data_IF_385731948857
#
_entry.id   IF_385731948857
#
_cell.length_a   1.000
_cell.length_b   1.000
_cell.length_c   1.000
_cell.angle_alpha   90.00
_cell.angle_beta   90.00
_cell.angle_gamma   90.00
#
_symmetry.space_group_name_H-M   'P 1'
#
loop_
_entity.id
_entity.type
_entity.pdbx_description
1 polymer ?
#
# COMPACT_ATOMS: atom_id res chain seq x y z
N UNK A 1 -19.66 19.24 0.72
CA UNK A 1 -19.99 19.68 -0.50
C UNK A 1 -20.42 21.10 0.12
N UNK A 2 -21.14 21.48 1.26
CA UNK A 2 -21.44 23.07 1.09
C UNK A 2 -20.15 24.01 2.13
N UNK A 3 -19.40 23.06 2.52
CA UNK A 3 -18.15 23.94 3.08
C UNK A 3 -17.03 24.17 1.60
N UNK A 4 -17.34 23.75 0.80
CA UNK A 4 -16.38 24.13 -0.20
C UNK A 4 -17.15 25.31 -1.22
N UNK A 5 -18.60 25.22 -0.82
CA UNK A 5 -19.51 26.77 -1.52
C UNK A 5 -18.80 27.67 -0.70
N UNK A 6 -18.18 27.84 0.49
CA UNK A 6 -18.03 28.92 1.72
C UNK A 6 -16.64 29.43 1.07
N UNK A 7 -15.89 29.15 0.05
CA UNK A 7 -14.62 29.06 -0.32
C UNK A 7 -12.90 29.62 0.71
N UNK A 8 -13.51 28.86 1.96
CA UNK A 8 -12.82 27.63 2.58
C UNK A 8 -11.49 26.84 2.28
N UNK A 9 -10.59 26.73 2.80
CA UNK A 9 -9.89 25.56 2.21
C UNK A 9 -10.33 24.25 2.63
N UNK A 10 -10.09 23.60 1.69
CA UNK A 10 -10.47 22.13 1.73
C UNK A 10 -9.54 21.22 2.98
N UNK A 11 -10.08 21.06 4.24
CA UNK A 11 -9.31 19.91 4.60
C UNK A 11 -8.74 18.70 4.75
N UNK A 12 -7.72 18.45 4.69
CA UNK A 12 -7.45 17.23 4.30
C UNK A 12 -8.08 16.23 4.37
N UNK A 13 -9.13 15.93 5.29
CA UNK A 13 -9.95 14.95 5.24
C UNK A 13 -10.97 14.92 4.29
N UNK A 14 -11.92 15.90 3.96
CA UNK A 14 -13.27 16.13 3.06
C UNK A 14 -12.36 15.51 1.74
N UNK A 15 -11.15 16.13 1.67
CA UNK A 15 -10.62 16.06 0.31
C UNK A 15 -10.75 14.68 0.03
N UNK A 16 -9.94 13.93 1.17
CA UNK A 16 -9.18 12.35 0.55
C UNK A 16 -10.87 11.65 1.02
N UNK A 17 -11.93 12.08 1.27
CA UNK A 17 -13.08 11.46 1.39
C UNK A 17 -13.54 12.06 -0.22
N UNK A 18 -13.61 13.10 -0.74
CA UNK A 18 -14.15 13.60 -1.73
C UNK A 18 -13.35 12.73 -2.95
N UNK A 19 -11.63 12.47 -3.37
CA UNK A 19 -11.09 11.42 -4.04
C UNK A 19 -11.99 10.06 -3.51
N UNK A 20 -12.14 9.63 -3.08
CA UNK A 20 -13.03 8.21 -2.72
C UNK A 20 -13.91 8.50 -3.18
N UNK A 21 -14.95 9.09 -3.29
CA UNK A 21 -16.27 9.13 -3.79
C UNK A 21 -16.31 8.94 -5.22
N UNK A 22 -15.38 10.28 -6.03
CA UNK A 22 -15.26 10.24 -7.13
C UNK A 22 -14.61 9.43 -7.75
N UNK A 23 -13.64 8.60 -6.98
CA UNK A 23 -12.51 7.48 -7.63
C UNK A 23 -13.56 6.52 -8.11
N UNK A 24 -14.55 5.87 -6.46
CA UNK A 24 -15.53 4.80 -6.97
C UNK A 24 -16.43 5.31 -7.63
N UNK A 25 -17.21 6.50 -7.75
CA UNK A 25 -18.39 6.44 -9.19
C UNK A 25 -18.00 6.73 -10.26
N UNK A 26 -16.70 6.96 -10.83
CA UNK A 26 -16.00 6.83 -12.01
C UNK A 26 -15.95 5.87 -12.21
N UNK A 27 -15.22 4.36 -10.95
CA UNK A 27 -15.10 2.95 -11.69
C UNK A 27 -16.21 2.00 -11.81
N UNK A 28 -17.28 2.51 -11.00
CA UNK A 28 -19.16 1.86 -11.10
C UNK A 28 -19.16 2.54 -12.75
N UNK A 29 -19.26 3.64 -13.16
CA UNK A 29 -20.13 3.86 -14.87
C UNK A 29 -18.79 3.60 -15.65
N UNK A 30 -17.18 3.43 -15.05
CA UNK A 30 -16.38 2.79 -16.22
C UNK A 30 -15.31 1.52 -15.63
N UNK A 31 -15.95 0.71 -15.99
CA UNK A 31 -15.14 -0.35 -15.60
C UNK A 31 -14.08 -0.23 -16.06
N UNK A 32 -13.42 0.19 -16.60
CA UNK A 32 -11.93 0.36 -17.32
C UNK A 32 -11.30 1.79 -16.62
N UNK A 33 -9.79 1.71 -16.94
CA UNK A 33 -8.79 2.32 -16.50
C UNK A 33 -9.22 3.95 -16.63
N UNK A 34 -9.14 4.67 -16.02
CA UNK A 34 -9.01 6.19 -16.79
C UNK A 34 -8.00 6.33 -17.34
N UNK A 35 -7.28 6.93 -18.69
CA UNK A 35 -6.54 7.45 -19.17
C UNK A 35 -5.73 8.81 -18.23
N UNK A 36 -4.67 9.32 -18.28
CA UNK A 36 -4.13 10.27 -17.10
C UNK A 36 -4.91 11.58 -18.14
N UNK A 37 -5.33 11.90 -18.43
CA UNK A 37 -5.75 12.64 -19.24
C UNK A 37 -7.66 12.91 -18.47
N UNK A 38 -7.93 12.31 -18.71
CA UNK A 38 -9.50 12.14 -18.31
C UNK A 38 -9.35 11.86 -16.77
N UNK A 39 -8.43 11.62 -15.97
CA UNK A 39 -8.19 12.57 -14.59
C UNK A 39 -7.81 14.11 -14.33
N UNK A 40 -6.71 14.52 -15.62
CA UNK A 40 -6.73 15.95 -15.23
C UNK A 40 -7.89 16.54 -15.80
N UNK A 41 -8.81 16.19 -16.71
CA UNK A 41 -10.10 16.80 -16.66
C UNK A 41 -11.16 16.32 -15.45
N UNK A 42 -11.26 15.25 -14.73
CA UNK A 42 -12.08 15.51 -13.80
C UNK A 42 -10.98 16.15 -12.76
N UNK A 43 -10.17 16.23 -12.51
CA UNK A 43 -9.45 17.49 -11.13
C UNK A 43 -9.36 18.51 -11.55
N UNK A 44 -9.50 19.22 -12.79
CA UNK A 44 -10.09 20.16 -13.33
C UNK A 44 -11.04 21.02 -13.73
N UNK A 45 -12.04 20.45 -13.49
CA UNK A 45 -13.76 20.07 -13.20
C UNK A 45 -13.54 20.87 -11.75
N UNK A 46 -13.14 19.47 -10.69
CA UNK A 46 -13.46 19.55 -9.31
C UNK A 46 -13.24 21.03 -8.50
N UNK A 47 -11.98 20.85 -9.62
CA UNK A 47 -11.37 22.38 -8.81
C UNK A 47 -11.69 23.83 -9.42
N UNK A 48 -11.58 23.58 -10.64
CA UNK A 48 -12.18 24.77 -11.59
C UNK A 48 -14.18 25.25 -10.82
N UNK A 49 -14.56 24.32 -10.26
CA UNK A 49 -15.79 24.25 -9.37
C UNK A 49 -15.47 25.37 -8.00
N UNK A 50 -14.33 24.67 -7.49
CA UNK A 50 -14.23 25.07 -6.63
C UNK A 50 -12.45 25.30 -5.89
N UNK A 51 -12.15 26.54 -6.67
CA UNK A 51 -10.72 26.74 -7.11
C UNK A 51 -9.84 27.86 -5.73
N UNK A 52 -10.72 28.22 -4.99
CA UNK A 52 -10.54 28.55 -3.38
C UNK A 52 -10.01 27.78 -2.55
N UNK A 53 -10.91 26.55 -2.26
CA UNK A 53 -10.51 25.43 -2.15
C UNK A 53 -9.32 24.70 -2.14
N UNK A 54 -8.91 24.30 -3.01
CA UNK A 54 -7.68 23.08 -3.49
C UNK A 54 -6.70 24.06 -3.76
N UNK A 55 -6.49 26.14 -3.21
CA UNK A 55 -5.13 26.43 -3.67
C UNK A 55 -4.34 26.19 -2.79
N UNK A 56 -3.01 25.52 -3.27
CA UNK A 56 -1.81 25.52 -2.38
C UNK A 56 -1.08 26.77 -2.23
N UNK A 57 -1.38 27.37 -0.88
CA UNK A 57 -0.75 28.98 -0.28
C UNK A 57 0.34 28.27 0.57
N UNK A 58 1.56 28.38 0.50
CA UNK A 58 2.91 28.45 1.35
C UNK A 58 2.09 29.00 2.71
N UNK A 59 3.29 28.31 3.56
CA UNK A 59 2.60 28.78 4.82
C UNK A 59 3.63 30.06 5.63
N UNK A 60 4.36 30.64 4.37
CA UNK A 60 4.97 31.65 4.55
C UNK A 60 4.83 33.19 3.64
N UNK A 61 4.36 32.92 2.78
CA UNK A 61 3.47 33.93 1.81
C UNK A 61 3.43 33.38 0.93
N UNK A 62 2.40 34.35 -0.19
CA UNK A 62 2.19 35.03 -1.22
C UNK A 62 2.57 34.14 -2.98
N UNK A 63 3.01 33.21 -2.78
CA UNK A 63 3.36 32.46 -3.82
C UNK A 63 2.81 30.84 -3.81
N UNK A 64 2.19 30.75 -5.25
CA UNK A 64 1.06 29.46 -5.15
C UNK A 64 2.02 28.19 -5.30
N UNK A 65 2.20 26.80 -4.48
CA UNK A 65 2.89 25.76 -4.41
C UNK A 65 2.57 25.00 -6.05
N UNK A 66 1.22 24.94 -6.28
CA UNK A 66 0.77 24.55 -7.90
C UNK A 66 -0.22 25.83 -8.44
N UNK A 67 -0.05 25.76 -9.73
CA UNK A 67 -0.82 26.71 -9.94
C UNK A 67 -2.20 26.96 -9.94
N UNK A 68 -2.81 25.84 -9.43
CA UNK A 68 -4.65 25.67 -8.97
C UNK A 68 -4.18 24.06 -7.87
N UNK A 69 -4.10 23.54 -7.49
CA UNK A 69 -4.57 21.99 -7.01
C UNK A 69 -4.60 21.25 -7.48
N UNK A 70 -4.85 21.05 -8.87
CA UNK A 70 -5.02 20.20 -9.66
C UNK A 70 -4.32 18.80 -9.60
N UNK A 71 -3.24 19.06 -10.00
CA UNK A 71 -1.99 18.34 -9.37
C UNK A 71 -2.11 17.10 -8.55
N UNK A 72 -2.63 18.01 -7.44
CA UNK A 72 -2.41 17.09 -5.98
C UNK A 72 -3.58 16.27 -6.11
N UNK A 73 -4.50 16.63 -6.69
CA UNK A 73 -5.93 16.05 -6.72
C UNK A 73 -5.69 14.77 -7.58
N UNK A 74 -5.28 15.22 -9.34
CA UNK A 74 -5.33 14.09 -9.94
C UNK A 74 -4.25 12.69 -9.29
N UNK A 75 -2.73 13.18 -8.78
CA UNK A 75 -1.91 11.99 -7.86
C UNK A 75 -2.89 11.41 -6.66
N UNK A 76 -4.12 12.29 -6.35
CA UNK A 76 -4.81 11.56 -5.19
C UNK A 76 -5.87 10.23 -6.03
N UNK A 77 -6.53 10.74 -6.98
CA UNK A 77 -7.09 9.86 -7.97
C UNK A 77 -6.52 8.68 -8.50
N UNK A 78 -5.42 9.18 -8.82
CA UNK A 78 -4.58 8.18 -9.65
C UNK A 78 -4.67 6.95 -8.63
N UNK A 79 -3.88 7.13 -7.23
CA UNK A 79 -3.34 6.23 -6.52
C UNK A 79 -4.56 5.66 -6.07
N UNK A 80 -6.07 6.42 -5.69
CA UNK A 80 -6.88 5.39 -4.87
C UNK A 80 -7.43 4.31 -6.38
N UNK A 81 -7.72 5.08 -7.47
CA UNK A 81 -8.11 4.14 -8.67
C UNK A 81 -7.11 3.25 -8.60
N UNK A 82 -5.72 2.79 -8.55
CA UNK A 82 -4.83 1.86 -8.66
C UNK A 82 -5.10 0.81 -7.68
N UNK A 83 -5.25 1.47 -6.52
CA UNK A 83 -5.55 0.70 -5.44
C UNK A 83 -6.72 -0.20 -5.63
N UNK A 84 -8.03 0.73 -5.41
CA UNK A 84 -9.45 -0.39 -6.02
C UNK A 84 -9.18 -1.07 -7.46
N UNK A 85 -8.24 -0.96 -8.15
CA UNK A 85 -8.03 -1.85 -9.22
C UNK A 85 -7.30 -3.22 -8.65
N UNK A 86 -6.57 -3.47 -7.90
CA UNK A 86 -6.17 -4.32 -7.11
C UNK A 86 -6.89 -5.76 -6.72
N UNK A 87 -6.80 -6.86 -6.52
CA UNK A 87 -7.46 -7.91 -6.68
C UNK A 87 -8.02 -7.64 -5.04
N UNK A 88 -8.98 -7.54 -4.61
CA UNK A 88 -9.97 -7.64 -3.30
C UNK A 88 -9.61 -9.54 -2.98
N UNK A 89 -8.61 -9.88 -2.54
CA UNK A 89 -8.10 -11.46 -2.51
C UNK A 89 -8.34 -11.72 -1.18
N UNK A 90 -9.72 -12.02 -1.09
CA UNK A 90 -10.29 -12.49 0.06
C UNK A 90 -12.02 -13.19 -0.10
N UNK A 91 -12.44 -12.17 -0.93
CA UNK A 91 -14.07 -12.41 -1.57
C UNK A 91 -14.07 -13.27 -2.43
N UNK A 92 -13.02 -13.20 -3.78
CA UNK A 92 -12.95 -13.75 -4.97
C UNK A 92 -11.97 -14.73 -4.87
N UNK A 93 -11.29 -15.03 -3.68
CA UNK A 93 -10.06 -16.20 -3.71
C UNK A 93 -10.80 -17.25 -3.28
N UNK A 94 -12.33 -17.23 -2.99
CA UNK A 94 -12.87 -18.51 -2.49
C UNK A 94 -13.93 -19.20 -3.45
N UNK A 95 -13.86 -18.92 -4.24
CA UNK A 95 -14.33 -19.98 -5.50
C UNK A 95 -13.74 -19.92 -6.88
N UNK A 96 -12.79 -21.05 -7.58
CA UNK A 96 -12.73 -21.34 -8.25
C UNK A 96 -13.75 -20.91 -9.41
N UNK A 97 -13.65 -20.12 -10.90
CA UNK A 97 -14.17 -20.36 -11.99
C UNK A 97 -13.55 -20.42 -13.30
N UNK A 98 -13.16 -21.51 -13.76
CA UNK A 98 -12.82 -21.94 -15.37
C UNK A 98 -13.38 -20.53 -16.16
N UNK A 99 -12.11 -19.87 -16.73
CA UNK A 99 -12.14 -19.14 -17.81
C UNK A 99 -11.71 -17.53 -17.61
N UNK A 100 -10.30 -17.28 -16.85
CA UNK A 100 -10.59 -16.08 -17.02
C UNK A 100 -9.36 -16.23 -18.16
N UNK A 101 -9.10 -15.79 -19.24
CA UNK A 101 -7.96 -15.88 -20.37
C UNK A 101 -6.76 -14.62 -20.01
N UNK A 102 -5.70 -14.90 -19.78
CA UNK A 102 -4.67 -14.20 -18.70
C UNK A 102 -3.86 -13.27 -20.04
N UNK A 103 -5.08 -12.11 -19.65
CA UNK A 103 -4.30 -10.89 -20.49
C UNK A 103 -3.12 -10.28 -20.00
N UNK A 104 -2.12 -9.74 -20.74
CA UNK A 104 -1.15 -9.35 -20.43
C UNK A 104 -0.76 -7.89 -19.37
N UNK A 105 -0.05 -7.58 -18.08
CA UNK A 105 -0.62 -6.97 -17.85
C UNK A 105 -0.12 -5.34 -18.20
N UNK A 106 -0.59 -4.14 -17.71
CA UNK A 106 0.01 -2.82 -18.27
C UNK A 106 0.62 -2.61 -17.43
N UNK A 107 1.28 -2.03 -18.48
CA UNK A 107 2.46 -0.52 -16.97
C UNK A 107 2.01 -0.11 -15.37
N UNK A 108 0.87 0.25 -15.90
CA UNK A 108 0.08 0.90 -14.82
C UNK A 108 -0.58 -0.44 -13.95
N UNK A 109 -0.35 -1.67 -14.02
CA UNK A 109 -1.37 -2.90 -13.05
C UNK A 109 0.38 -3.18 -12.38
N UNK A 110 1.77 -3.03 -12.65
CA UNK A 110 2.71 -2.69 -11.92
C UNK A 110 2.57 -2.15 -10.75
N UNK A 111 2.22 -1.08 -10.09
CA UNK A 111 2.33 -0.29 -9.09
C UNK A 111 3.41 0.34 -8.77
N UNK A 112 4.34 0.20 -9.65
CA UNK A 112 5.70 0.72 -9.06
C UNK A 112 6.53 -0.23 -9.14
N UNK A 113 6.37 -1.58 -8.70
CA UNK A 113 7.03 -2.92 -9.30
C UNK A 113 7.85 -2.75 -11.01
N UNK A 114 9.43 -3.08 -10.49
CA UNK A 114 9.86 -2.89 -11.89
C UNK A 114 10.02 -4.33 -12.19
N UNK A 115 10.04 -5.58 -11.38
CA UNK A 115 9.72 -6.97 -12.18
C UNK A 115 8.78 -7.68 -11.57
N UNK A 116 7.38 -7.20 -12.26
CA UNK A 116 6.22 -7.68 -12.12
C UNK A 116 5.68 -9.04 -12.34
N UNK A 117 6.29 -9.03 -13.50
CA UNK A 117 6.15 -10.12 -14.90
C UNK A 117 7.34 -10.58 -15.35
N UNK A 118 8.39 -11.02 -15.24
CA UNK A 118 9.74 -11.26 -15.70
C UNK A 118 9.30 -12.52 -16.74
N UNK A 119 9.78 -11.62 -18.31
CA UNK A 119 9.82 -12.50 -19.38
C UNK A 119 10.90 -14.06 -19.15
N UNK A 120 10.16 -14.80 -19.62
CA UNK A 120 10.88 -16.37 -18.92
C UNK A 120 11.69 -15.92 -20.82
N UNK A 121 12.88 -15.37 -20.92
CA UNK A 121 13.32 -15.09 -22.38
C UNK A 121 13.90 -17.08 -22.47
N UNK A 122 13.62 -17.70 -23.65
CA UNK A 122 14.09 -18.86 -24.23
C UNK A 122 15.39 -19.64 -23.63
N UNK A 123 16.09 -19.14 -22.52
CA UNK A 123 17.15 -19.24 -22.21
C UNK A 123 17.07 -20.73 -21.26
N UNK A 124 15.69 -20.51 -20.14
CA UNK A 124 15.83 -21.20 -18.94
C UNK A 124 14.35 -22.58 -19.19
N UNK A 125 14.81 -23.53 -19.28
CA UNK A 125 13.91 -24.73 -19.54
C UNK A 125 12.79 -24.83 -17.87
N UNK A 126 12.01 -24.86 -17.82
CA UNK A 126 10.68 -24.90 -17.31
C UNK A 126 10.68 -25.91 -15.82
N UNK A 127 10.70 -27.01 -17.03
CA UNK A 127 11.29 -28.50 -16.06
C UNK A 127 12.26 -28.16 -14.74
N UNK A 128 13.21 -27.84 -15.33
CA UNK A 128 14.80 -27.06 -14.10
C UNK A 128 14.30 -26.11 -13.57
N UNK A 129 13.15 -25.18 -13.28
CA UNK A 129 13.02 -24.70 -12.97
C UNK A 129 11.96 -24.71 -11.88
N UNK A 130 10.83 -25.85 -12.33
CA UNK A 130 9.99 -26.74 -11.50
C UNK A 130 11.12 -27.93 -10.15
N UNK A 131 11.94 -28.50 -11.23
CA UNK A 131 13.10 -28.96 -10.03
C UNK A 131 13.45 -28.39 -8.83
N UNK A 132 13.88 -27.37 -9.37
CA UNK A 132 14.42 -26.58 -8.58
C UNK A 132 13.40 -26.19 -7.34
N UNK A 133 12.28 -25.80 -7.74
CA UNK A 133 10.85 -25.58 -6.73
C UNK A 133 11.08 -26.56 -5.65
N UNK A 134 11.34 -28.06 -6.05
CA UNK A 134 10.76 -29.37 -5.56
C UNK A 134 12.32 -29.36 -4.29
N UNK A 135 13.42 -29.02 -5.19
CA UNK A 135 14.41 -28.81 -4.04
C UNK A 135 14.65 -28.09 -2.80
N UNK A 136 13.80 -26.42 -3.41
CA UNK A 136 13.57 -25.33 -1.81
C UNK A 136 12.40 -26.43 -0.87
N UNK A 137 11.50 -26.46 -1.21
CA UNK A 137 10.45 -27.44 -0.40
C UNK A 137 10.64 -28.51 -0.10
N UNK A 138 11.92 -29.65 -0.49
CA UNK A 138 12.61 -30.52 0.42
C UNK A 138 13.27 -29.99 1.91
N UNK A 139 14.35 -28.92 1.04
CA UNK A 139 15.15 -28.33 1.73
C UNK A 139 14.20 -27.58 2.89
N UNK A 140 13.12 -27.09 2.88
CA UNK A 140 12.65 -26.30 4.20
C UNK A 140 12.34 -27.35 4.52
N UNK A 141 11.87 -28.77 4.49
CA UNK A 141 11.60 -29.69 5.78
C UNK A 141 12.96 -30.49 5.95
N UNK A 142 13.46 -30.66 5.08
CA UNK A 142 15.14 -31.28 5.90
C UNK A 142 15.97 -30.38 6.63
N UNK A 143 15.45 -29.10 5.98
CA UNK A 143 17.14 -28.10 6.63
C UNK A 143 18.29 -28.35 6.24
N UNK A 144 18.38 -29.04 5.04
CA UNK A 144 19.50 -29.68 4.73
C UNK A 144 20.67 -28.97 3.60
N UNK A 145 20.19 -27.51 3.38
CA UNK A 145 20.56 -26.72 2.10
C UNK A 145 21.16 -25.55 2.92
N UNK A 146 22.26 -24.75 2.43
CA UNK A 146 22.91 -23.82 3.24
C UNK A 146 21.91 -22.38 2.57
N UNK A 147 21.89 -21.35 3.68
CA UNK A 147 21.09 -20.42 3.08
C UNK A 147 21.39 -19.31 1.75
N UNK A 148 23.20 -19.50 1.89
CA UNK A 148 23.43 -19.07 0.35
C UNK A 148 22.69 -19.78 -0.67
N UNK A 149 22.90 -20.75 -0.95
CA UNK A 149 22.65 -22.04 -1.71
C UNK A 149 20.55 -21.82 -1.98
N UNK A 150 19.83 -21.15 -1.23
CA UNK A 150 18.46 -21.45 -0.88
C UNK A 150 18.62 -19.65 -1.34
N UNK A 151 19.28 -18.87 -1.41
CA UNK A 151 18.77 -17.44 -1.98
C UNK A 151 18.79 -17.79 -3.13
N UNK A 152 20.23 -18.66 -3.77
CA UNK A 152 20.67 -18.36 -5.58
C UNK A 152 19.15 -18.87 -6.47
N UNK A 153 18.86 -20.46 -4.90
CA UNK A 153 17.41 -20.94 -5.91
C UNK A 153 16.22 -20.14 -5.74
N UNK A 154 15.85 -19.59 -4.73
CA UNK A 154 14.84 -18.18 -4.71
C UNK A 154 15.29 -17.31 -5.97
N UNK A 155 16.20 -17.04 -5.75
CA UNK A 155 16.43 -15.97 -7.04
C UNK A 155 16.56 -16.26 -8.68
N UNK A 156 16.74 -17.81 -8.38
CA UNK A 156 16.67 -18.26 -9.94
C UNK A 156 14.93 -18.87 -10.20
N UNK A 157 14.50 -19.16 -9.64
CA UNK A 157 12.56 -19.25 -9.72
C UNK A 157 11.82 -18.70 -9.56
N UNK A 158 12.63 -17.01 -9.50
CA UNK A 158 11.70 -15.93 -9.37
C UNK A 158 10.82 -15.51 -10.37
N UNK A 159 10.73 -16.07 -11.82
CA UNK A 159 9.71 -16.27 -12.24
C UNK A 159 8.57 -17.04 -12.22
N UNK A 160 8.58 -17.72 -11.98
CA UNK A 160 7.54 -18.92 -11.67
C UNK A 160 7.17 -18.84 -10.01
N UNK A 161 7.85 -18.37 -9.34
CA UNK A 161 7.49 -17.51 -8.04
C UNK A 161 5.80 -16.49 -8.38
N UNK A 162 6.66 -15.55 -9.26
CA UNK A 162 5.70 -14.55 -9.87
C UNK A 162 4.67 -14.88 -10.49
N UNK A 163 4.86 -16.03 -11.32
CA UNK A 163 3.71 -16.55 -12.31
C UNK A 163 2.45 -17.20 -11.24
N UNK A 164 2.78 -17.68 -10.28
CA UNK A 164 1.64 -18.50 -9.16
C UNK A 164 1.33 -17.25 -8.32
N UNK A 165 2.12 -16.28 -7.72
CA UNK A 165 1.32 -15.31 -6.86
C UNK A 165 0.98 -14.39 -8.29
N UNK A 166 0.90 -13.87 -9.31
CA UNK A 166 0.37 -13.15 -10.12
C UNK A 166 -1.25 -13.68 -10.68
N UNK A 167 -1.62 -15.14 -10.07
CA UNK A 167 -2.57 -15.77 -10.44
C UNK A 167 -3.59 -15.41 -9.46
N UNK A 168 -5.00 -14.87 -9.90
CA UNK A 168 -5.86 -14.56 -8.32
C UNK A 168 -6.48 -15.51 -7.84
N UNK A 169 -6.51 -16.37 -8.79
CA UNK A 169 -7.52 -17.74 -8.49
C UNK A 169 -6.48 -18.27 -7.36
N UNK A 170 -5.36 -18.80 -7.38
CA UNK A 170 -4.67 -19.24 -6.16
C UNK A 170 -4.45 -18.86 -5.03
N UNK A 171 -5.23 -19.85 -3.27
CA UNK A 171 -5.03 -19.52 -1.83
C UNK A 171 -3.49 -19.22 -1.64
N UNK A 172 -3.53 -18.56 -0.81
CA UNK A 172 -2.64 -18.28 -0.30
C UNK A 172 -1.66 -19.22 0.34
N UNK A 173 -2.53 -20.57 1.12
CA UNK A 173 -2.27 -21.70 1.61
C UNK A 173 -1.13 -22.29 0.49
N UNK A 174 -1.77 -22.38 -0.44
CA UNK A 174 -1.21 -23.19 -2.21
C UNK A 174 -0.13 -22.46 -2.23
N UNK A 175 -0.13 -21.18 -2.12
CA UNK A 175 1.59 -20.61 -2.48
C UNK A 175 2.45 -20.87 -1.03
N UNK A 176 1.55 -21.22 -0.27
CA UNK A 176 2.70 -21.28 1.45
C UNK A 176 3.06 -22.42 0.78
N UNK A 177 3.09 -23.76 0.50
CA UNK A 177 2.79 -25.09 0.53
C UNK A 177 4.02 -24.99 -0.62
N UNK A 178 3.69 -24.24 -2.03
CA UNK A 178 4.70 -24.39 -2.92
C UNK A 178 6.05 -23.62 -2.72
N UNK A 179 6.01 -22.45 -2.11
CA UNK A 179 7.02 -21.92 -1.55
C UNK A 179 7.14 -20.96 -0.52
N UNK A 180 7.55 -22.14 0.82
CA UNK A 180 7.63 -21.88 2.42
C UNK A 180 8.79 -20.91 2.56
N UNK A 181 9.76 -21.01 1.83
CA UNK A 181 10.61 -19.53 2.11
C UNK A 181 10.69 -18.46 1.61
N UNK A 182 9.44 -18.17 0.58
CA UNK A 182 8.70 -16.60 0.73
C UNK A 182 8.23 -16.24 1.90
N UNK A 183 7.52 -16.70 2.53
CA UNK A 183 7.19 -16.33 4.31
C UNK A 183 7.85 -16.29 5.00
N UNK A 184 9.74 -16.57 4.87
CA UNK A 184 10.59 -15.93 5.23
C UNK A 184 11.02 -14.57 5.10
N UNK A 185 10.99 -14.03 6.33
CA UNK A 185 12.12 -12.49 6.22
C UNK A 185 13.27 -12.55 5.83
N UNK A 186 14.12 -12.95 5.14
CA UNK A 186 15.33 -12.83 4.67
C UNK A 186 14.48 -12.86 3.05
N UNK A 187 14.54 -13.79 2.40
CA UNK A 187 13.56 -13.78 1.16
C UNK A 187 12.26 -13.35 0.77
N UNK A 188 11.33 -13.10 1.59
CA UNK A 188 10.44 -12.11 1.23
C UNK A 188 10.86 -10.47 0.89
N UNK A 189 12.08 -10.12 1.97
CA UNK A 189 12.55 -8.96 1.55
C UNK A 189 13.50 -8.65 0.27
N UNK A 190 14.02 -9.96 0.05
CA UNK A 190 14.62 -10.00 -1.13
C UNK A 190 13.64 -9.93 -2.42
N UNK A 191 12.82 -10.72 -2.33
CA UNK A 191 11.74 -10.78 -3.37
C UNK A 191 11.17 -9.14 -3.63
N UNK A 192 10.72 -9.13 -2.62
CA UNK A 192 10.25 -7.36 -2.94
C UNK A 192 10.96 -6.26 -2.84
N UNK A 193 12.10 -6.76 -2.38
CA UNK A 193 13.47 -5.68 -2.97
C UNK A 193 13.98 -5.65 -4.19
N UNK A 194 13.42 -7.20 -5.10
CA UNK A 194 13.55 -7.32 -6.84
C UNK A 194 12.02 -6.67 -7.52
N UNK A 195 11.60 -6.78 -6.44
CA UNK A 195 9.99 -6.79 -6.96
C UNK A 195 9.63 -4.79 -7.01
N UNK A 196 10.71 -4.40 -5.83
CA UNK A 196 9.96 -3.17 -6.04
C UNK A 196 11.60 -2.07 -6.62
N UNK A 197 12.73 -2.60 -6.33
CA UNK A 197 13.61 -1.74 -6.94
C UNK A 197 14.72 -1.51 -5.65
N UNK A 198 14.06 -1.28 -4.81
CA UNK A 198 14.52 -1.07 -3.36
C UNK A 198 14.50 -1.87 -2.09
N UNK A 199 15.15 -1.82 -1.52
CA UNK A 199 14.88 -2.45 0.20
C UNK A 199 13.50 -1.74 0.86
N UNK A 200 12.47 -1.98 1.14
CA UNK A 200 11.34 -2.26 2.00
C UNK A 200 11.82 -1.80 3.24
N UNK A 201 12.55 -2.62 4.06
CA UNK A 201 12.50 -2.54 5.15
C UNK A 201 14.09 -1.31 5.49
N UNK A 202 14.75 -1.13 4.70
CA UNK A 202 16.05 -0.08 5.13
C UNK A 202 15.17 1.07 5.03
N UNK A 203 14.29 1.36 3.61
CA UNK A 203 13.47 2.66 3.32
C UNK A 203 12.42 2.95 4.23
N UNK A 204 11.63 1.86 4.77
CA UNK A 204 10.72 2.22 5.87
C UNK A 204 11.23 2.77 7.47
N UNK A 205 12.50 2.24 7.92
CA UNK A 205 13.22 2.56 8.42
C UNK A 205 13.83 3.66 8.91
N UNK A 206 14.27 4.08 7.51
CA UNK A 206 15.10 5.19 7.44
C UNK A 206 13.92 6.67 6.97
N UNK A 207 12.63 6.34 6.36
CA UNK A 207 11.73 7.33 6.86
C UNK A 207 10.94 7.41 7.75
N UNK A 208 10.92 6.68 8.39
CA UNK A 208 10.05 6.87 9.69
C UNK A 208 10.91 7.50 10.55
N UNK A 209 12.17 6.79 10.92
CA UNK A 209 13.20 7.53 12.22
C UNK A 209 13.51 8.96 11.67
N UNK A 210 13.60 9.05 10.28
CA UNK A 210 13.85 10.99 9.88
C UNK A 210 12.71 11.51 9.94
N UNK A 211 11.51 11.32 10.29
CA UNK A 211 9.86 12.14 10.04
C UNK A 211 9.68 11.76 11.53
N UNK A 212 9.92 10.99 12.26
CA UNK A 212 8.72 10.51 13.41
C UNK A 212 8.86 11.90 14.14
N UNK A 213 9.94 12.43 14.09
CA UNK A 213 9.33 14.13 14.95
C UNK A 213 8.15 14.93 14.55
N UNK A 214 8.47 14.88 13.48
CA UNK A 214 7.40 15.87 12.38
C UNK A 214 6.24 15.06 12.57
N UNK A 215 5.95 14.18 12.27
CA UNK A 215 4.48 13.45 12.65
C UNK A 215 3.95 13.40 14.35
N UNK A 216 4.88 13.19 15.05
CA UNK A 216 4.38 13.72 16.13
C UNK A 216 3.84 14.52 16.65
N UNK A 217 4.87 15.49 16.41
CA UNK A 217 4.47 17.23 16.85
C UNK A 217 2.95 17.61 15.51
N UNK A 218 2.85 16.80 14.51
CA UNK A 218 1.70 17.42 13.88
C UNK A 218 0.52 16.66 14.90
N UNK A 219 0.71 15.37 14.86
CA UNK A 219 -0.25 14.48 16.04
C UNK A 219 -0.46 14.97 16.89
N UNK A 220 0.25 15.42 18.26
CA UNK A 220 -0.11 16.15 18.88
C UNK A 220 -1.00 17.70 18.92
N UNK A 221 -0.69 18.50 17.64
CA UNK A 221 -1.28 19.40 17.45
C UNK A 221 -2.73 19.18 17.32
N UNK A 222 -3.01 18.10 16.94
CA UNK A 222 -4.31 17.35 16.56
C UNK A 222 -5.16 16.89 17.78
N UNK A 223 -4.57 16.51 19.07
CA UNK A 223 -4.89 15.99 19.91
C UNK A 223 -4.45 14.48 20.07
N UNK A 224 -3.97 13.71 19.47
CA UNK A 224 -3.67 12.58 19.18
C UNK A 224 -2.48 11.80 19.61
N UNK A 225 -2.09 12.20 20.94
CA UNK A 225 -1.00 11.50 21.42
C UNK A 225 -0.90 10.24 21.43
N UNK A 226 0.78 10.18 20.65
CA UNK A 226 0.93 8.14 19.67
C UNK A 226 2.04 8.13 21.70
N UNK A 227 1.92 6.42 21.21
CA UNK A 227 3.57 5.89 22.33
C UNK A 227 4.47 6.03 21.33
N UNK A 228 5.37 5.46 21.90
CA UNK A 228 6.45 5.32 21.18
C UNK A 228 6.68 4.36 20.52
N UNK A 229 7.29 4.27 19.54
CA UNK A 229 8.21 3.65 18.10
C UNK A 229 7.29 3.19 16.99
N UNK A 230 7.57 2.81 15.90
CA UNK A 230 6.96 3.01 14.74
C UNK A 230 5.67 2.29 14.32
N UNK A 231 5.07 1.56 15.40
CA UNK A 231 3.59 0.53 15.26
C UNK A 231 2.79 1.77 16.07
N UNK A 232 3.22 2.99 16.90
CA UNK A 232 2.12 3.56 17.34
C UNK A 232 1.91 4.99 16.69
N UNK A 233 3.08 5.05 16.01
CA UNK A 233 3.27 6.25 15.13
C UNK A 233 2.14 6.06 13.96
N UNK A 234 2.39 4.92 13.53
CA UNK A 234 1.16 3.89 12.58
C UNK A 234 -0.25 4.44 13.10
N UNK A 235 -0.22 4.00 14.26
CA UNK A 235 -1.47 4.07 14.97
C UNK A 235 -1.89 5.28 15.15
N UNK A 236 -1.10 6.26 15.07
CA UNK A 236 -1.48 8.00 15.42
C UNK A 236 -1.90 8.23 14.06
N UNK A 237 -1.51 8.05 13.18
CA UNK A 237 -1.19 8.07 11.55
C UNK A 237 -3.27 7.61 10.94
N UNK A 238 -3.25 6.29 11.64
CA UNK A 238 -4.95 6.10 11.68
C UNK A 238 -5.68 6.37 11.82
N UNK A 239 -5.43 6.81 13.37
CA UNK A 239 -6.71 7.54 14.13
C UNK A 239 -6.77 9.06 13.24
N UNK A 240 -5.69 9.54 13.54
CA UNK A 240 -5.96 11.13 12.23
C UNK A 240 -6.73 11.14 10.94
N UNK A 241 -6.56 10.09 10.30
CA UNK A 241 -7.41 9.42 9.35
C UNK A 241 -9.24 9.00 9.93
N UNK A 242 -8.98 8.12 10.90
CA UNK A 242 -10.16 8.23 10.95
C UNK A 242 -10.62 6.43 10.69
N UNK A 243 -9.58 5.89 10.68
CA UNK A 243 -9.63 4.22 10.13
C UNK A 243 -9.20 3.73 11.60
N UNK A 244 -9.41 2.29 11.70
CA UNK A 244 -9.72 1.50 12.61
C UNK A 244 -7.90 0.35 12.58
N UNK A 245 -6.94 1.07 13.15
CA UNK A 245 -5.44 0.72 13.48
C UNK A 245 -5.61 -0.90 13.38
N UNK A 246 -6.87 -1.55 14.15
CA UNK A 246 -6.89 -2.97 14.60
C UNK A 246 -7.06 -3.57 13.23
N UNK A 247 -7.37 -3.10 12.27
CA UNK A 247 -7.46 -4.21 11.15
C UNK A 247 -6.09 -4.47 10.61
N UNK A 248 -4.76 -3.28 10.97
CA UNK A 248 -3.68 -3.72 10.47
C UNK A 248 -2.81 -4.17 11.68
N UNK A 249 -3.37 -4.04 13.21
CA UNK A 249 -2.53 -4.39 14.18
C UNK A 249 -3.56 -5.13 14.82
N UNK A 250 -3.84 -5.86 14.53
CA UNK A 250 -4.79 -7.13 15.67
C UNK A 250 -4.00 -7.35 17.04
N UNK A 251 -4.56 -7.15 18.15
CA UNK A 251 -4.02 -7.05 19.48
C UNK A 251 -4.90 -8.02 20.41
N UNK A 252 -6.15 -9.18 19.42
CA UNK A 252 -6.23 -10.54 19.88
C UNK A 252 -4.52 -11.08 20.09
N UNK A 253 -4.83 -11.45 21.23
CA UNK A 253 -4.25 -12.91 21.54
C UNK A 253 -4.76 -14.03 21.06
N UNK A 254 -3.88 -14.55 20.24
CA UNK A 254 -4.25 -15.97 19.85
C UNK A 254 -3.96 -17.03 20.65
N UNK A 255 -5.19 -17.12 21.42
CA UNK A 255 -5.28 -18.23 22.87
C UNK A 255 -5.06 -19.36 21.27
N UNK A 256 -4.49 -20.56 22.19
CA UNK A 256 -4.87 -21.95 21.42
C UNK A 256 -6.13 -22.12 21.10
N UNK A 257 -6.91 -21.31 21.10
CA UNK A 257 -8.25 -21.68 20.63
C UNK A 257 -8.23 -21.49 18.97
N UNK A 258 -8.91 -22.55 18.26
CA UNK A 258 -8.69 -22.86 16.73
C UNK A 258 -10.18 -22.17 16.62
N UNK A 259 -11.02 -21.82 17.19
CA UNK A 259 -12.06 -20.56 16.45
C UNK A 259 -11.51 -19.29 16.12
N UNK A 260 -10.41 -18.33 16.30
CA UNK A 260 -9.98 -17.21 15.94
C UNK A 260 -9.93 -16.85 14.87
N UNK A 261 -11.27 -16.59 13.78
CA UNK A 261 -10.78 -16.18 12.44
C UNK A 261 -9.93 -15.35 12.07
N UNK A 262 -8.68 -15.72 11.76
CA UNK A 262 -7.72 -14.82 10.89
C UNK A 262 -8.21 -13.80 10.07
N UNK A 263 -7.61 -12.64 9.72
CA UNK A 263 -8.20 -11.59 8.92
C UNK A 263 -7.95 -12.01 7.79
N UNK A 264 -8.92 -12.35 6.53
CA UNK A 264 -7.96 -12.20 5.03
C UNK A 264 -7.22 -11.36 4.58
N UNK A 265 -6.58 -10.19 4.87
CA UNK A 265 -5.88 -9.33 4.15
C UNK A 265 -4.87 -9.01 5.30
N UNK A 266 -3.74 -8.93 4.93
CA UNK A 266 -2.18 -8.88 5.71
C UNK A 266 -2.12 -8.33 6.74
N UNK A 267 -2.17 -8.50 8.43
CA UNK A 267 -1.93 -7.97 9.32
C UNK A 267 -0.90 -8.20 10.59
N UNK A 268 -0.62 -7.47 11.19
CA UNK A 268 -0.07 -8.07 12.60
C UNK A 268 -0.44 -8.26 13.55
N UNK A 269 -0.25 -9.36 14.01
CA UNK A 269 -0.70 -9.86 15.53
C UNK A 269 0.60 -9.76 16.41
N UNK A 270 0.10 -8.38 17.47
CA UNK A 270 1.18 -7.93 17.90
C UNK A 270 0.73 -9.62 19.39
N UNK A 271 1.64 -9.83 20.40
CA UNK A 271 2.01 -9.96 21.54
C UNK A 271 2.68 -9.72 22.45
N UNK A 272 2.28 -9.57 23.43
CA UNK A 272 3.40 -8.74 24.57
C UNK A 272 4.11 -7.65 23.47
N UNK A 273 5.26 -7.20 23.92
CA UNK A 273 6.03 -5.92 23.58
C UNK A 273 6.68 -6.13 22.64
N UNK A 274 7.11 -7.40 21.85
CA UNK A 274 8.65 -7.90 21.18
C UNK A 274 8.13 -9.17 19.80
N UNK A 275 7.02 -9.60 20.21
CA UNK A 275 6.63 -10.94 19.33
C UNK A 275 5.40 -10.36 18.63
N UNK A 276 5.48 -10.58 16.98
CA UNK A 276 4.88 -10.41 16.34
C UNK A 276 4.59 -11.63 15.10
N UNK A 277 3.44 -11.76 14.67
CA UNK A 277 2.91 -12.95 13.91
C UNK A 277 1.98 -12.24 12.95
N UNK A 278 2.32 -12.75 12.09
CA UNK A 278 2.00 -12.33 11.03
C UNK A 278 1.07 -13.33 10.24
N UNK A 279 -0.35 -12.22 9.67
CA UNK A 279 -1.66 -13.53 9.41
C UNK A 279 -1.83 -13.06 7.85
N UNK A 280 -2.49 -13.82 6.89
CA UNK A 280 -2.52 -13.59 5.68
C UNK A 280 -4.07 -14.54 5.04
N UNK A 281 -4.87 -14.29 4.36
CA UNK A 281 -5.66 -15.32 4.17
C UNK A 281 -6.76 -15.94 5.13
N UNK A 282 -6.44 -15.91 6.00
CA UNK A 282 -6.86 -16.73 7.32
C UNK A 282 -5.72 -17.93 7.85
N UNK A 283 -4.50 -17.17 7.26
CA UNK A 283 -3.23 -17.90 7.72
C UNK A 283 -2.59 -17.58 8.35
N UNK A 284 -2.02 -18.39 9.27
CA UNK A 284 -0.72 -17.87 9.61
C UNK A 284 0.46 -17.89 9.39
N UNK A 285 0.70 -16.85 8.85
CA UNK A 285 2.46 -17.11 7.30
C UNK A 285 3.61 -16.92 7.71
N UNK A 286 3.78 -16.22 9.20
CA UNK A 286 4.88 -16.13 10.20
C UNK A 286 4.50 -16.48 11.13
N UNK A 287 5.55 -16.34 12.59
CA UNK A 287 5.40 -16.72 13.64
C UNK A 287 6.07 -16.21 14.87
N UNK A 288 7.30 -15.67 13.80
CA UNK A 288 8.62 -15.46 14.78
C UNK A 288 9.10 -14.41 14.58
N UNK A 289 8.55 -12.79 14.18
CA UNK A 289 9.38 -11.92 14.16
C UNK A 289 9.30 -11.37 15.52
N UNK A 290 10.76 -10.63 15.55
CA UNK A 290 10.60 -10.01 17.04
C UNK A 290 11.12 -8.59 16.99
N UNK A 291 10.92 -7.94 15.62
CA UNK A 291 11.01 -6.43 15.36
C UNK A 291 9.81 -5.79 15.08
N UNK A 292 9.51 -4.47 15.40
CA UNK A 292 8.27 -4.42 15.16
C UNK A 292 8.37 -3.49 13.52
N UNK A 293 9.73 -2.92 13.21
CA UNK A 293 9.91 -2.40 12.25
C UNK A 293 9.88 -3.84 10.70
N UNK A 294 10.54 -4.81 11.36
CA UNK A 294 10.37 -6.36 10.46
C UNK A 294 8.93 -5.89 9.90
N UNK A 295 8.20 -6.33 11.37
CA UNK A 295 6.99 -6.50 11.38
C UNK A 295 5.99 -5.59 10.30
N UNK A 296 5.92 -4.47 10.30
CA UNK A 296 5.74 -3.56 9.30
C UNK A 296 5.98 -3.98 8.05
N UNK A 297 7.10 -3.63 8.04
CA UNK A 297 8.15 -4.32 6.64
C UNK A 297 7.97 -5.48 5.88
N UNK A 298 7.22 -6.20 6.34
CA UNK A 298 6.78 -7.84 6.09
C UNK A 298 5.34 -7.58 5.28
N UNK A 299 4.53 -6.70 6.11
CA UNK A 299 2.99 -6.63 6.42
C UNK A 299 3.20 -5.59 5.01
N UNK A 300 3.64 -4.70 4.84
CA UNK A 300 4.20 -4.13 3.72
C UNK A 300 4.01 -4.70 2.45
N UNK A 301 5.39 -5.33 2.70
CA UNK A 301 5.73 -6.04 1.44
C UNK A 301 5.01 -7.00 0.68
N UNK A 302 3.91 -7.55 1.73
CA UNK A 302 2.57 -8.40 1.21
C UNK A 302 1.64 -7.75 0.47
N UNK A 303 1.20 -6.82 0.49
CA UNK A 303 0.82 -5.70 -0.20
C UNK A 303 1.25 -5.94 -1.89
N UNK A 304 2.38 -5.83 -2.33
CA UNK A 304 2.96 -6.40 -3.32
C UNK A 304 3.31 -7.27 -3.88
N UNK A 305 3.63 -7.91 -3.60
CA UNK A 305 4.27 -9.64 -3.47
C UNK A 305 3.12 -10.44 -3.53
N UNK A 306 1.90 -10.36 -3.18
CA UNK A 306 0.55 -11.25 -3.21
C UNK A 306 -0.13 -10.44 -4.07
N UNK A 307 0.07 -9.07 -4.58
CA UNK A 307 -0.72 -8.61 -5.63
C UNK A 307 -2.12 -8.14 -4.54
N UNK A 308 -1.98 -7.73 -3.35
CA UNK A 308 -3.58 -6.90 -2.28
C UNK A 308 -3.62 -5.62 -2.60
N UNK A 309 -4.86 -5.35 -2.78
CA UNK A 309 -5.48 -4.31 -2.65
C UNK A 309 -5.44 -4.23 -1.02
N UNK A 310 -5.25 -2.73 -0.64
CA UNK A 310 -5.34 -2.08 0.59
C UNK A 310 -6.67 -2.43 1.42
N UNK A 311 -6.37 -2.76 2.59
CA UNK A 311 -7.87 -3.06 3.56
C UNK A 311 -9.02 -1.45 3.90
N UNK A 312 -9.49 -1.45 4.48
CA UNK A 312 -10.42 -0.03 4.80
C UNK A 312 -9.27 0.71 5.60
N UNK A 313 -8.08 0.75 5.72
CA UNK A 313 -6.58 1.50 5.81
C UNK A 313 -6.05 1.82 4.75
N UNK A 314 -7.00 1.91 4.24
CA UNK A 314 -6.04 2.62 2.65
C UNK A 314 -5.57 3.83 3.00
N UNK A 315 -5.59 5.16 3.75
CA UNK A 315 -5.05 6.37 3.52
C UNK A 315 -4.11 6.29 4.47
N UNK A 316 -4.33 5.65 5.36
CA UNK A 316 -2.72 5.33 5.89
C UNK A 316 -1.36 4.32 5.45
N UNK A 317 -2.05 3.29 4.34
CA UNK A 317 -0.90 2.99 3.60
C UNK A 317 -0.84 3.70 2.65
N UNK A 318 -1.15 4.30 1.57
CA UNK A 318 -1.39 4.94 0.95
C UNK A 318 -0.38 6.07 1.48
N UNK A 319 -0.70 6.65 2.72
CA UNK A 319 0.22 7.60 3.35
C UNK A 319 1.97 7.22 3.31
N UNK A 320 1.81 5.81 3.83
CA UNK A 320 3.31 5.28 4.24
C UNK A 320 3.94 5.00 2.47
N UNK A 321 3.15 4.81 1.85
CA UNK A 321 3.64 4.70 0.38
C UNK A 321 4.24 5.77 0.13
N UNK A 322 3.45 6.98 -0.09
CA UNK A 322 3.88 7.70 -0.47
C UNK A 322 5.17 8.62 0.38
N UNK A 323 5.03 8.60 1.38
CA UNK A 323 5.36 9.24 2.40
C UNK A 323 7.28 8.53 3.16
N UNK A 324 7.18 7.14 2.91
CA UNK A 324 8.15 6.40 3.64
C UNK A 324 8.82 5.75 2.46
N UNK A 325 7.88 5.52 1.42
CA UNK A 325 8.87 4.64 0.22
C UNK A 325 9.25 5.39 -1.10
N UNK A 326 8.55 6.32 -1.12
CA UNK A 326 8.62 7.26 -2.41
C UNK A 326 8.75 6.51 -3.79
N UNK A 327 7.79 5.54 -3.58
CA UNK A 327 7.77 4.63 -5.11
C UNK A 327 7.74 5.41 -6.52
N UNK A 328 7.16 6.76 -6.16
CA UNK A 328 6.59 8.03 -7.49
C UNK A 328 8.59 8.34 -8.07
N UNK A 329 9.34 8.01 -7.31
CA UNK A 329 10.75 8.54 -7.96
C UNK A 329 11.44 7.59 -9.02
N UNK A 330 10.70 6.52 -9.23
CA UNK A 330 10.88 5.19 -10.24
C UNK A 330 10.03 5.23 -10.84
N UNK A 331 8.93 5.76 -11.03
CA UNK A 331 7.53 6.26 -12.16
C UNK A 331 7.94 7.21 -12.92
N UNK A 332 8.95 8.41 -12.70
CA UNK A 332 9.28 9.54 -13.54
C UNK A 332 10.46 9.41 -14.24
N UNK A 333 11.63 8.49 -13.99
CA UNK A 333 12.71 8.04 -14.95
C UNK A 333 12.47 7.89 -16.05
N UNK A 334 11.77 8.41 -16.94
CA UNK A 334 11.32 8.02 -18.38
C UNK A 334 11.40 9.61 -18.78
N UNK A 335 11.55 10.32 -18.39
CA UNK A 335 11.32 11.89 -18.79
C UNK A 335 11.22 12.83 -17.78
N UNK A 336 12.69 13.62 -17.31
CA UNK A 336 12.52 14.82 -17.08
C UNK A 336 14.17 14.97 -15.76
N UNK A 337 15.34 15.43 -16.21
CA UNK A 337 15.88 15.67 -14.95
C UNK A 337 15.35 17.25 -15.06
N UNK A 338 16.05 17.11 -13.29
CA UNK A 338 15.78 18.47 -12.85
C UNK A 338 14.34 18.16 -11.55
N UNK A 339 14.47 18.33 -10.47
CA UNK A 339 14.22 19.50 -9.36
C UNK A 339 14.78 18.26 -7.76
N UNK A 340 15.52 18.92 -7.04
CA UNK A 340 16.50 18.54 -6.23
C UNK A 340 15.24 18.45 -4.89
N UNK A 341 15.39 17.80 -3.86
CA UNK A 341 14.43 17.03 -3.20
C UNK A 341 13.83 17.40 -1.51
N UNK A 342 14.23 19.16 -1.28
CA UNK A 342 14.08 19.37 0.40
C UNK A 342 12.62 20.00 0.11
N UNK A 343 11.95 20.47 -0.31
CA UNK A 343 10.99 21.43 -0.24
C UNK A 343 9.45 21.19 -0.71
N UNK A 344 9.47 19.84 -0.48
CA UNK A 344 8.24 18.93 -0.98
C UNK A 344 6.92 18.94 0.17
N UNK A 345 7.14 19.12 1.38
CA UNK A 345 6.89 18.45 2.40
C UNK A 345 6.17 18.91 3.83
N UNK A 346 6.65 20.21 4.03
CA UNK A 346 5.22 21.38 5.08
C UNK A 346 4.79 22.20 5.08
N UNK A 347 3.60 21.16 4.07
CA UNK A 347 2.46 22.62 3.87
C UNK A 347 1.27 22.02 4.50
N UNK A 348 1.01 22.06 5.81
CA UNK A 348 -0.13 22.21 5.94
C UNK A 348 -0.40 21.94 8.11
N UNK A 349 0.47 22.41 8.32
CA UNK A 349 0.62 23.01 10.25
C UNK A 349 -0.05 23.85 10.77
N UNK A 350 0.04 25.20 9.98
CA UNK A 350 -0.74 26.32 10.77
C UNK A 350 -1.69 27.07 10.21
N UNK A 351 -2.88 26.79 10.90
CA UNK A 351 -3.82 28.21 11.15
C UNK A 351 -4.95 27.61 11.18
N UNK A 352 -6.01 28.50 12.65
CA UNK A 352 -6.94 27.68 13.62
C UNK A 352 -8.32 28.34 13.47
N UNK A 353 -9.24 28.57 14.56
CA UNK A 353 -9.90 27.60 14.84
C UNK A 353 -11.35 27.78 14.61
N UNK A 354 -12.34 26.86 15.35
CA UNK A 354 -13.71 27.24 15.84
C UNK A 354 -14.90 26.60 14.66
N UNK A 355 -15.41 25.53 15.72
CA UNK A 355 -16.82 25.00 16.64
C UNK A 355 -17.97 24.38 14.89
N UNK A 356 -18.41 23.36 15.45
CA UNK A 356 -19.84 23.30 15.68
C UNK A 356 -20.52 22.92 14.28
N UNK A 357 -20.98 21.93 13.47
CA UNK A 357 -22.61 21.71 13.72
C UNK A 357 -22.61 20.33 12.68
N UNK A 358 -23.05 19.23 12.76
CA UNK A 358 -24.14 18.02 12.65
C UNK A 358 -24.81 18.10 11.08
N UNK A 359 -24.94 17.06 11.01
CA UNK A 359 -25.41 16.15 9.97
C UNK A 359 -26.14 16.70 8.54
N UNK A 360 -25.88 15.12 7.54
CA UNK A 360 -26.75 14.81 6.91
C UNK A 360 -26.59 15.10 5.08
N UNK A 361 -26.51 14.10 4.01
CA UNK A 361 -26.80 13.27 3.44
C UNK A 361 -27.21 14.19 1.74
N UNK A 362 -26.77 12.91 1.01
CA UNK A 362 -26.93 12.66 -0.17
C UNK A 362 -26.37 14.12 -1.63
N UNK A 363 -25.53 13.36 -2.75
CA UNK A 363 -25.18 13.73 -3.82
C UNK A 363 -25.48 12.57 -4.77
N UNK A 364 -26.44 12.48 -5.42
CA UNK A 364 -27.55 11.66 -6.43
C UNK A 364 -27.44 11.85 -7.48
N UNK A 365 -26.80 13.11 -7.83
CA UNK A 365 -27.27 14.04 -9.39
C UNK A 365 -25.63 14.63 -9.59
N UNK A 366 -24.70 13.93 -10.15
CA UNK A 366 -23.32 14.46 -11.02
C UNK A 366 -22.25 14.10 -11.43
N UNK A 367 -23.04 12.44 -12.04
CA UNK A 367 -22.81 11.26 -13.12
C UNK A 367 -23.44 11.26 -13.69
#
# INVERSE_FOLDING_TARGET
>A
MDELRGKKYIMGKDRREMVQIVAEDYLHKHPGRPGRQKLRELASMIVGQYPASFKLTEPFGNKPFAKDGSETVIRQLEHRIENMKRPQSSLKRRAGGENSTKKRPRNSDLYGCVAWDPITEGTVCREDLLSKRDDLKRAFQTRDLQESSVRKLMTETYPIQREILNDADTPIGVVKDEWPFLFEVPHLFDHASKLLGFSVQNKLAQELSKKEKGINDFLDSKGMKTGEGPIQLICGIAKYFKEDSYKLFDKKEISADPEVELPVTPCILVRGDQQFKIALDGLLVNDHITSPIVALSYVFSMFYVCNIQYPEMAFTLEFMQRYALIVWKYFVNVTLPCLSAPDLLFVNLHQTPLSEMYKLKMCRHML
#
